data_IF_226817468127
#
_entry.id   IF_226817468127
#
_cell.length_a   1.000
_cell.length_b   1.000
_cell.length_c   1.000
_cell.angle_alpha   90.00
_cell.angle_beta   90.00
_cell.angle_gamma   90.00
#
_symmetry.space_group_name_H-M   'P 1'
#
loop_
_entity.id
_entity.type
_entity.pdbx_description
1 polymer ?
#
# COMPACT_ATOMS: atom_id res chain seq x y z
N UNK A 1 -9.47 -7.85 -23.90
CA UNK A 1 -10.04 -8.45 -22.95
C UNK A 1 -8.93 -9.22 -22.07
N UNK A 2 -8.64 -10.64 -22.16
CA UNK A 2 -7.80 -11.14 -21.46
C UNK A 2 -6.78 -10.74 -20.81
N UNK A 3 -6.01 -9.84 -21.51
CA UNK A 3 -4.78 -9.03 -20.91
C UNK A 3 -4.87 -7.83 -19.80
N UNK A 4 -6.38 -7.06 -19.81
CA UNK A 4 -6.67 -6.17 -18.53
C UNK A 4 -6.77 -7.33 -17.68
N UNK A 5 -7.64 -8.20 -17.84
CA UNK A 5 -8.30 -9.11 -16.59
C UNK A 5 -6.74 -9.71 -15.93
N UNK A 6 -5.72 -10.21 -16.71
CA UNK A 6 -4.39 -10.62 -16.05
C UNK A 6 -3.78 -9.19 -15.38
N UNK A 7 -4.18 -8.12 -15.62
CA UNK A 7 -3.39 -6.91 -15.38
C UNK A 7 -4.08 -6.60 -14.15
N UNK A 8 -5.49 -6.58 -13.99
CA UNK A 8 -6.61 -6.21 -12.99
C UNK A 8 -6.24 -7.39 -11.70
N UNK A 9 -5.95 -8.46 -12.26
CA UNK A 9 -5.94 -9.91 -11.13
C UNK A 9 -4.28 -9.30 -10.72
N UNK A 10 -3.44 -9.16 -11.26
CA UNK A 10 -1.95 -9.10 -11.29
C UNK A 10 -1.71 -7.91 -9.28
N UNK A 11 -1.77 -6.76 -10.16
CA UNK A 11 -1.81 -5.73 -9.61
C UNK A 11 -2.43 -6.05 -8.21
N UNK A 12 -3.84 -6.11 -7.54
CA UNK A 12 -4.10 -6.05 -6.29
C UNK A 12 -3.46 -7.36 -5.31
N UNK A 13 -3.11 -8.49 -6.00
CA UNK A 13 -2.72 -9.64 -5.50
C UNK A 13 -0.89 -9.10 -5.27
N UNK A 14 -0.17 -8.68 -6.14
CA UNK A 14 1.03 -8.14 -5.91
C UNK A 14 0.99 -7.09 -4.78
N UNK A 15 0.19 -5.84 -4.87
CA UNK A 15 0.13 -5.09 -4.05
C UNK A 15 -0.16 -5.02 -2.53
N UNK A 16 -1.17 -5.85 -2.61
CA UNK A 16 -1.77 -6.34 -1.43
C UNK A 16 -0.48 -7.47 -0.30
N UNK A 17 -0.22 -7.87 -1.50
CA UNK A 17 1.03 -9.21 -1.26
C UNK A 17 2.70 -8.01 -0.46
N UNK A 18 2.65 -7.43 -1.08
CA UNK A 18 3.61 -6.36 -0.91
C UNK A 18 3.46 -5.80 0.47
N UNK A 19 2.22 -5.45 0.68
CA UNK A 19 1.64 -4.43 1.67
C UNK A 19 2.06 -5.17 2.87
N UNK A 20 1.08 -6.58 3.11
CA UNK A 20 1.44 -7.19 4.23
C UNK A 20 3.07 -7.67 4.52
N UNK A 21 3.51 -8.27 3.45
CA UNK A 21 4.99 -8.57 4.08
C UNK A 21 5.84 -7.50 4.75
N UNK A 22 5.46 -6.03 4.33
CA UNK A 22 6.03 -4.79 4.57
C UNK A 22 5.48 -4.74 5.82
N UNK A 23 4.19 -5.07 6.06
CA UNK A 23 3.71 -4.96 7.46
C UNK A 23 4.16 -6.48 8.71
N UNK A 24 4.68 -7.08 8.07
CA UNK A 24 5.39 -7.90 9.01
C UNK A 24 6.40 -8.01 9.96
N UNK A 25 7.25 -7.54 9.51
CA UNK A 25 8.14 -6.90 10.79
C UNK A 25 7.63 -5.86 11.77
N UNK A 26 6.80 -5.07 11.25
CA UNK A 26 6.15 -3.77 12.55
C UNK A 26 5.12 -4.48 13.56
N UNK A 27 4.86 -5.81 13.19
CA UNK A 27 4.43 -6.36 14.16
C UNK A 27 5.67 -7.27 15.71
N UNK A 28 6.58 -7.55 15.00
CA UNK A 28 7.48 -7.42 16.14
C UNK A 28 8.74 -6.54 16.40
N UNK A 29 8.85 -5.40 15.47
CA UNK A 29 9.67 -4.59 15.96
C UNK A 29 8.98 -2.80 16.07
N UNK A 30 9.05 -2.00 16.78
CA UNK A 30 8.26 -0.77 16.82
C UNK A 30 9.03 0.40 15.29
N UNK A 31 7.63 0.40 14.40
CA UNK A 31 8.32 0.71 13.35
C UNK A 31 8.98 2.22 13.21
N UNK A 32 8.44 2.91 14.54
CA UNK A 32 8.78 4.18 14.80
C UNK A 32 10.53 4.34 15.15
N UNK A 33 10.94 3.16 15.55
CA UNK A 33 12.44 3.70 15.73
C UNK A 33 13.32 2.71 15.04
N UNK A 34 12.56 1.71 13.97
CA UNK A 34 13.19 1.59 12.37
C UNK A 34 13.81 2.03 11.67
N UNK A 35 13.02 3.33 11.31
CA UNK A 35 12.34 4.16 10.31
C UNK A 35 13.64 3.69 8.97
N UNK A 36 15.00 4.30 9.03
CA UNK A 36 15.94 3.68 7.71
C UNK A 36 15.78 2.48 7.46
N UNK A 37 15.57 1.02 8.38
CA UNK A 37 16.20 -0.11 7.97
C UNK A 37 14.51 -0.44 7.45
N UNK A 38 13.56 -0.30 8.06
CA UNK A 38 12.09 -0.60 7.13
C UNK A 38 12.21 0.21 5.96
N UNK A 39 12.71 1.71 5.70
CA UNK A 39 12.29 2.42 4.49
C UNK A 39 12.76 1.49 3.25
N UNK A 40 14.35 0.98 3.92
CA UNK A 40 15.15 -0.19 2.97
C UNK A 40 14.72 -0.74 2.67
N UNK A 41 13.85 -1.95 3.28
CA UNK A 41 12.81 -3.08 3.35
C UNK A 41 12.17 -2.82 2.29
N UNK A 42 11.25 -1.65 2.76
CA UNK A 42 10.09 -1.50 1.38
C UNK A 42 10.56 -1.06 0.09
N UNK A 43 11.69 -0.28 0.16
CA UNK A 43 12.35 -0.10 -1.39
C UNK A 43 12.65 -1.46 -1.86
N UNK A 44 12.91 -2.26 -1.08
CA UNK A 44 13.88 -3.91 -1.44
C UNK A 44 12.71 -4.51 -2.25
N UNK A 45 11.38 -4.44 -1.35
CA UNK A 45 10.19 -5.18 -1.30
C UNK A 45 9.40 -4.74 -2.51
N UNK A 46 9.77 -3.15 -2.77
CA UNK A 46 8.76 -2.88 -4.32
C UNK A 46 9.62 -3.16 -5.32
N UNK A 47 10.91 -3.26 -5.37
CA UNK A 47 11.74 -3.80 -6.80
C UNK A 47 11.44 -4.87 -6.79
N UNK A 48 11.23 -5.39 -6.07
CA UNK A 48 10.84 -6.95 -6.27
C UNK A 48 9.44 -7.47 -6.68
N UNK A 49 8.45 -6.25 -5.94
CA UNK A 49 7.12 -6.47 -7.18
C UNK A 49 6.80 -5.86 -8.21
N UNK A 50 7.69 -4.95 -8.33
CA UNK A 50 8.03 -4.41 -9.56
C UNK A 50 8.43 -5.85 -10.65
N UNK A 51 9.67 -6.35 -10.34
CA UNK A 51 10.33 -7.17 -11.02
C UNK A 51 8.89 -8.44 -11.00
N UNK A 52 8.47 -8.60 -10.34
CA UNK A 52 7.06 -9.72 -11.10
C UNK A 52 6.76 -9.50 -12.06
N UNK A 53 5.78 -8.14 -11.25
CA UNK A 53 4.65 -7.47 -12.62
C UNK A 53 5.25 -7.41 -13.96
N UNK A 54 6.18 -7.12 -14.27
CA UNK A 54 7.27 -6.22 -15.36
C UNK A 54 7.79 -7.37 -15.55
N UNK A 55 8.85 -8.45 -15.21
CA UNK A 55 9.79 -9.41 -16.01
C UNK A 55 9.39 -10.72 -15.37
N UNK A 56 7.98 -11.07 -14.53
CA UNK A 56 7.56 -12.42 -14.06
C UNK A 56 7.71 -12.92 -15.10
N UNK A 57 6.96 -12.74 -16.57
CA UNK A 57 7.03 -13.85 -17.49
C UNK A 57 8.46 -14.38 -18.45
N UNK A 58 9.57 -13.94 -17.98
CA UNK A 58 10.73 -14.49 -18.10
C UNK A 58 10.86 -15.67 -16.98
N UNK A 59 11.29 -15.47 -16.18
CA UNK A 59 11.18 -15.70 -15.08
C UNK A 59 10.30 -17.36 -14.57
N UNK A 60 8.92 -17.01 -14.32
CA UNK A 60 7.57 -17.46 -14.38
C UNK A 60 7.10 -18.80 -15.40
N UNK A 61 6.61 -19.59 -15.13
CA UNK A 61 6.10 -19.85 -16.39
C UNK A 61 4.77 -19.02 -16.50
N UNK A 62 3.82 -18.67 -15.82
CA UNK A 62 3.05 -17.24 -16.21
C UNK A 62 2.63 -16.75 -14.39
N UNK A 63 2.30 -15.58 -14.95
CA UNK A 63 2.01 -14.69 -14.03
C UNK A 63 0.22 -15.41 -13.13
N UNK A 64 0.20 -15.07 -12.10
CA UNK A 64 -1.28 -15.06 -11.62
C UNK A 64 -2.41 -14.97 -12.15
N UNK A 65 -2.21 -13.71 -12.46
CA UNK A 65 -3.66 -13.09 -13.59
C UNK A 65 -3.20 -13.71 -14.76
N UNK A 66 -1.97 -13.61 -15.34
CA UNK A 66 -2.34 -14.64 -16.59
C UNK A 66 -2.21 -15.83 -16.73
N UNK A 67 -2.50 -16.55 -15.14
CA UNK A 67 -2.95 -18.18 -15.04
C UNK A 67 -4.40 -17.84 -15.30
N UNK A 68 -4.85 -17.19 -14.49
CA UNK A 68 -6.60 -16.73 -14.76
C UNK A 68 -6.78 -17.03 -15.52
N UNK A 69 -6.62 -15.44 -16.28
CA UNK A 69 -6.86 -14.79 -17.69
C UNK A 69 -6.69 -16.13 -18.97
N UNK A 70 -6.03 -17.50 -18.56
CA UNK A 70 -5.32 -18.44 -19.84
C UNK A 70 -4.82 -17.68 -21.00
N UNK A 71 -3.59 -17.66 -20.49
CA UNK A 71 -2.71 -16.39 -21.63
C UNK A 71 -1.47 -16.55 -20.82
N UNK A 72 -0.58 -17.03 -22.08
CA UNK A 72 0.46 -16.76 -21.94
C UNK A 72 1.48 -15.79 -22.76
N UNK A 73 2.61 -15.29 -21.98
CA UNK A 73 3.34 -14.81 -23.46
C UNK A 73 4.65 -15.98 -23.86
N UNK A 74 4.39 -16.10 -25.00
CA UNK A 74 5.85 -16.85 -25.84
C UNK A 74 6.16 -15.98 -26.85
N UNK A 75 7.87 -16.04 -27.40
CA UNK A 75 8.32 -15.74 -28.12
C UNK A 75 7.63 -16.18 -29.83
N UNK A 76 7.49 -15.06 -30.29
CA UNK A 76 7.19 -15.25 -31.75
C UNK A 76 7.46 -16.29 -32.99
N UNK A 77 8.65 -16.82 -32.61
CA UNK A 77 9.27 -17.37 -33.66
C UNK A 77 9.10 -18.70 -32.96
N UNK A 78 9.73 -18.99 -32.31
CA UNK A 78 9.69 -20.34 -31.91
C UNK A 78 8.76 -21.21 -30.47
N UNK A 79 7.65 -20.28 -30.19
CA UNK A 79 6.64 -20.22 -29.16
C UNK A 79 7.30 -20.66 -27.91
N UNK A 80 8.33 -20.71 -27.44
CA UNK A 80 8.78 -20.99 -26.34
C UNK A 80 8.55 -19.96 -25.60
N UNK A 81 8.64 -19.89 -24.10
CA UNK A 81 9.51 -18.82 -23.01
C UNK A 81 9.62 -17.89 -23.30
N UNK A 82 9.79 -17.07 -23.57
CA UNK A 82 10.76 -15.90 -23.51
C UNK A 82 11.57 -15.67 -22.69
N UNK A 83 12.62 -14.56 -23.04
CA UNK A 83 13.79 -14.56 -22.43
C UNK A 83 13.58 -13.22 -21.60
N UNK A 84 14.77 -12.74 -20.56
CA UNK A 84 15.03 -12.25 -19.71
C UNK A 84 14.83 -10.88 -20.52
N UNK A 85 15.77 -10.43 -21.59
CA UNK A 85 16.03 -9.53 -22.80
C UNK A 85 14.65 -9.03 -23.23
N UNK A 86 13.87 -9.83 -23.81
CA UNK A 86 12.76 -9.55 -24.45
C UNK A 86 11.38 -9.26 -23.17
N UNK A 87 11.57 -9.54 -22.14
CA UNK A 87 10.32 -8.75 -20.73
C UNK A 87 11.43 -7.63 -20.20
N UNK A 88 12.54 -7.06 -20.36
CA UNK A 88 13.15 -6.00 -20.36
C UNK A 88 12.16 -4.82 -21.40
N UNK A 89 12.57 -5.05 -22.76
CA UNK A 89 12.18 -4.40 -24.11
C UNK A 89 10.33 -4.73 -23.71
N UNK A 90 9.77 -4.86 -23.65
CA UNK A 90 8.13 -5.29 -23.12
C UNK A 90 8.32 -4.25 -21.75
N UNK A 91 8.79 -3.92 -21.02
CA UNK A 91 8.90 -3.04 -19.91
C UNK A 91 9.07 -1.62 -20.11
N UNK A 92 10.41 -1.33 -20.81
CA UNK A 92 10.51 -0.18 -21.53
C UNK A 92 9.42 0.58 -22.09
N UNK A 93 8.54 0.14 -22.86
CA UNK A 93 7.38 0.05 -23.67
C UNK A 93 6.10 0.38 -22.45
N UNK A 94 6.33 -0.23 -21.55
CA UNK A 94 4.55 0.09 -20.41
C UNK A 94 4.47 2.04 -19.79
N UNK A 95 5.67 2.32 -20.08
CA UNK A 95 5.19 3.96 -19.62
C UNK A 95 4.59 4.93 -20.64
N UNK A 96 4.91 3.91 -22.04
CA UNK A 96 3.73 4.42 -23.34
C UNK A 96 1.99 3.95 -23.18
N UNK A 97 1.64 3.89 -21.80
CA UNK A 97 0.35 2.30 -22.01
C UNK A 97 -0.78 3.43 -22.26
N UNK A 98 -0.93 4.69 -22.59
CA UNK A 98 -2.34 5.17 -23.13
C UNK A 98 -1.74 4.99 -24.73
N UNK A 99 -0.75 5.37 -25.12
CA UNK A 99 -0.05 5.21 -26.53
C UNK A 99 -0.50 3.60 -26.99
N UNK A 100 -0.20 2.63 -26.08
CA UNK A 100 -0.36 1.13 -26.62
C UNK A 100 -1.30 0.89 -26.78
N UNK A 101 -2.64 1.15 -26.01
CA UNK A 101 -4.05 0.99 -25.50
C UNK A 101 -4.74 1.54 -26.85
N UNK A 102 -4.58 2.54 -27.51
CA UNK A 102 -5.02 3.50 -28.34
C UNK A 102 -4.39 2.16 -29.81
N UNK A 103 -3.01 2.06 -30.26
CA UNK A 103 -2.48 0.75 -30.60
C UNK A 103 -3.16 -0.07 -30.56
N UNK A 104 -3.66 -1.01 -29.81
CA UNK A 104 -4.23 -2.28 -30.16
C UNK A 104 -6.00 -1.94 -30.00
N UNK A 105 -6.22 -0.95 -29.39
CA UNK A 105 -7.55 -0.86 -30.27
C UNK A 105 -7.80 -0.67 -31.57
N UNK A 106 -6.93 0.23 -32.41
CA UNK A 106 -6.93 0.50 -34.38
C UNK A 106 -5.45 -0.86 -34.74
N UNK A 107 -5.31 -1.51 -33.99
CA UNK A 107 -4.26 -2.66 -34.82
C UNK A 107 -5.28 -3.95 -34.78
N UNK A 108 -4.94 -4.19 -35.88
CA UNK A 108 -5.52 -5.94 -36.56
C UNK A 108 -4.85 -7.03 -36.11
N UNK A 109 -3.57 -6.29 -35.69
CA UNK A 109 -2.71 -7.65 -34.46
C UNK A 109 -3.18 -7.61 -33.71
N UNK A 110 -3.75 -6.99 -32.90
CA UNK A 110 -3.98 -6.44 -31.32
C UNK A 110 -2.33 -7.14 -30.60
N UNK A 111 -1.24 -7.02 -31.24
CA UNK A 111 0.01 -6.63 -30.48
C UNK A 111 0.31 -5.31 -29.86
N UNK A 112 0.43 -4.83 -28.95
CA UNK A 112 1.31 -3.52 -28.19
C UNK A 112 2.62 -3.57 -28.71
N UNK A 113 3.27 -2.40 -28.59
CA UNK A 113 4.43 -2.47 -29.78
C UNK A 113 5.70 -2.50 -28.61
N UNK A 114 5.74 -2.82 -27.79
CA UNK A 114 6.45 -3.83 -26.91
C UNK A 114 6.42 -5.50 -26.91
N UNK A 115 5.71 -5.98 -27.39
CA UNK A 115 5.17 -7.42 -27.83
C UNK A 115 6.12 -7.19 -29.63
N UNK A 116 5.90 -6.11 -30.33
CA UNK A 116 6.40 -6.29 -31.32
C UNK A 116 7.85 -6.37 -31.16
N UNK A 117 8.35 -5.25 -30.39
CA UNK A 117 9.99 -4.86 -30.42
C UNK A 117 10.86 -5.81 -29.64
N UNK A 118 10.01 -6.61 -28.82
CA UNK A 118 10.43 -8.03 -28.25
C UNK A 118 10.33 -9.06 -28.88
N UNK A 119 9.48 -9.22 -29.93
CA UNK A 119 9.44 -10.40 -31.02
C UNK A 119 8.49 -11.36 -30.06
N UNK A 120 7.60 -10.98 -29.65
CA UNK A 120 6.64 -11.59 -28.32
C UNK A 120 5.25 -11.42 -29.01
N UNK A 121 4.77 -12.80 -28.46
CA UNK A 121 3.06 -12.59 -28.41
C UNK A 121 2.25 -13.52 -27.63
N UNK A 122 1.08 -13.10 -27.15
CA UNK A 122 0.05 -13.58 -26.24
C UNK A 122 -0.92 -14.58 -27.01
N UNK A 123 -0.37 -15.78 -26.33
CA UNK A 123 -0.92 -16.87 -26.93
C UNK A 123 -2.20 -17.46 -25.97
N UNK A 124 -3.37 -17.58 -26.44
CA UNK A 124 -4.21 -18.54 -25.70
C UNK A 124 -3.32 -19.96 -25.04
N UNK A 125 -3.61 -20.22 -23.39
CA UNK A 125 -2.68 -21.27 -22.84
C UNK A 125 -3.43 -22.43 -23.12
N UNK A 126 -3.53 -23.33 -23.65
CA UNK A 126 -4.36 -24.45 -23.56
C UNK A 126 -4.44 -25.83 -22.88
N UNK A 127 -4.36 -24.97 -21.50
CA UNK A 127 -4.92 -25.80 -20.66
C UNK A 127 -6.14 -26.07 -20.41
N UNK A 128 -6.11 -27.38 -20.00
CA UNK A 128 -7.76 -28.21 -20.25
C UNK A 128 -8.00 -27.25 -18.64
N UNK A 129 -7.63 -27.28 -17.59
CA UNK A 129 -8.16 -26.41 -16.33
C UNK A 129 -9.19 -25.42 -16.71
N UNK A 130 -10.40 -25.63 -16.22
CA UNK A 130 -11.79 -24.76 -16.49
C UNK A 130 -11.51 -23.44 -15.51
N UNK A 131 -11.94 -22.57 -15.87
CA UNK A 131 -11.78 -20.80 -15.97
C UNK A 131 -12.32 -20.68 -13.97
N UNK A 132 -13.24 -20.91 -13.21
CA UNK A 132 -13.23 -21.43 -11.91
C UNK A 132 -12.47 -21.87 -11.34
N UNK A 133 -11.48 -23.14 -11.44
CA UNK A 133 -10.17 -23.35 -10.69
C UNK A 133 -9.31 -23.05 -10.54
N UNK A 134 -9.34 -21.90 -11.82
CA UNK A 134 -7.99 -20.53 -11.78
C UNK A 134 -8.73 -19.70 -11.04
N UNK A 135 -9.34 -19.18 -10.96
CA UNK A 135 -10.20 -18.00 -10.70
C UNK A 135 -10.48 -18.04 -8.90
N UNK A 136 -10.72 -19.48 -8.30
CA UNK A 136 -11.07 -19.69 -6.91
C UNK A 136 -10.14 -19.35 -5.73
N UNK A 137 -8.63 -20.09 -6.17
CA UNK A 137 -7.63 -19.11 -5.60
C UNK A 137 -7.33 -17.90 -5.24
N UNK A 138 -7.14 -17.33 -6.68
CA UNK A 138 -7.21 -16.10 -6.67
C UNK A 138 -8.41 -15.28 -5.96
N UNK A 139 -9.35 -15.26 -6.13
CA UNK A 139 -10.46 -14.60 -5.01
C UNK A 139 -10.18 -14.94 -3.35
N UNK A 140 -9.99 -16.22 -3.14
CA UNK A 140 -9.96 -16.44 -1.66
C UNK A 140 -8.48 -15.87 -1.46
N UNK A 141 -7.04 -16.02 -2.16
CA UNK A 141 -6.33 -14.91 -1.89
C UNK A 141 -6.45 -13.46 -1.48
N UNK A 142 -7.29 -12.58 -2.62
CA UNK A 142 -7.31 -10.94 -2.56
C UNK A 142 -8.94 -10.88 -1.73
N UNK A 143 -9.63 -11.87 -1.10
CA UNK A 143 -10.33 -11.57 0.34
C UNK A 143 -9.68 -11.45 1.15
N UNK A 144 -8.79 -12.54 1.46
CA UNK A 144 -8.01 -12.67 3.14
C UNK A 144 -6.76 -11.59 3.01
N UNK A 145 -6.58 -11.09 1.65
CA UNK A 145 -5.47 -10.15 1.80
C UNK A 145 -6.52 -8.46 2.25
N UNK A 146 -7.29 -8.14 1.75
CA UNK A 146 -8.66 -7.45 2.27
C UNK A 146 -8.74 -7.75 3.80
N UNK A 147 -9.13 -8.88 3.77
CA UNK A 147 -9.28 -8.83 5.61
C UNK A 147 -8.12 -8.92 6.47
N UNK A 148 -7.17 -9.65 6.26
CA UNK A 148 -5.62 -9.55 7.20
C UNK A 148 -5.27 -7.96 7.30
N UNK A 149 -4.92 -7.19 6.04
CA UNK A 149 -4.66 -5.72 6.05
C UNK A 149 -5.08 -4.83 7.08
N UNK A 150 -6.34 -5.02 7.26
CA UNK A 150 -6.72 -3.71 8.59
C UNK A 150 -6.31 -3.94 9.54
N UNK A 151 -6.26 -5.97 10.07
CA UNK A 151 -5.74 -6.59 10.93
C UNK A 151 -4.25 -5.84 11.34
N UNK A 152 -3.75 -6.24 10.49
CA UNK A 152 -2.36 -6.45 10.81
C UNK A 152 -1.58 -4.99 11.03
N UNK A 153 -2.52 -3.67 10.29
CA UNK A 153 -2.61 -2.18 10.42
C UNK A 153 -2.40 -2.34 11.73
N UNK A 154 -3.95 -2.40 11.74
CA UNK A 154 -3.71 -2.21 13.78
C UNK A 154 -3.20 -2.80 14.55
N UNK A 155 -2.37 -3.97 14.74
CA UNK A 155 -1.66 -4.96 15.18
C UNK A 155 -0.23 -3.97 14.95
N UNK A 156 0.05 -3.34 14.41
CA UNK A 156 1.14 -2.71 13.94
C UNK A 156 1.18 -1.23 14.89
N UNK A 157 0.18 -0.64 14.43
CA UNK A 157 0.19 0.41 15.35
C UNK A 157 -0.48 0.02 17.12
N UNK A 158 -0.38 -0.37 17.35
CA UNK A 158 -0.27 -1.13 18.38
C UNK A 158 0.95 -1.40 19.01
N UNK A 159 1.67 -1.74 18.56
CA UNK A 159 3.14 -2.48 18.34
C UNK A 159 3.97 -0.83 18.70
N UNK A 160 3.81 0.19 17.87
CA UNK A 160 4.29 1.61 18.11
C UNK A 160 5.30 1.53 19.28
N UNK A 161 6.39 2.68 19.52
CA UNK A 161 7.00 2.72 20.77
C UNK A 161 5.91 3.91 21.28
N UNK A 162 5.59 4.65 19.83
CA UNK A 162 5.04 6.38 20.31
C UNK A 162 3.74 5.65 21.18
N UNK A 163 2.64 5.18 20.84
CA UNK A 163 1.51 4.23 21.14
C UNK A 163 1.92 4.05 22.55
N UNK A 164 2.65 3.37 23.11
CA UNK A 164 2.94 2.30 24.16
C UNK A 164 3.35 3.58 25.08
N UNK A 165 4.69 4.25 24.79
CA UNK A 165 4.57 5.41 25.75
C UNK A 165 3.49 6.53 26.24
N UNK A 166 2.18 6.44 24.90
CA UNK A 166 1.64 7.19 25.57
C UNK A 166 0.11 7.01 26.41
N UNK A 167 -0.07 5.35 25.71
CA UNK A 167 -0.90 4.13 26.41
C UNK A 167 0.11 4.34 28.06
N UNK A 168 1.26 4.35 28.43
CA UNK A 168 1.94 4.02 29.70
C UNK A 168 1.47 5.43 30.31
N UNK A 169 1.87 6.39 30.13
CA UNK A 169 2.00 7.84 30.28
C UNK A 169 -0.33 8.31 30.89
N UNK A 170 -1.12 7.49 29.83
CA UNK A 170 -2.25 7.99 30.04
C UNK A 170 -2.74 6.76 31.45
N UNK A 171 -2.03 5.95 31.69
CA UNK A 171 -2.58 4.85 32.24
C UNK A 171 -2.14 5.24 33.73
N UNK A 172 -1.03 5.59 33.97
CA UNK A 172 0.24 6.17 35.11
C UNK A 172 -0.67 7.27 35.76
N UNK A 173 -0.85 8.50 34.98
CA UNK A 173 -1.49 9.97 35.18
C UNK A 173 -2.96 9.95 35.10
N UNK A 174 -3.47 9.12 34.65
CA UNK A 174 -5.06 9.32 34.54
C UNK A 174 -5.67 8.56 34.96
N UNK A 175 -5.06 6.72 35.31
CA UNK A 175 -5.77 5.45 35.52
C UNK A 175 -6.43 5.05 34.64
N UNK A 176 -6.33 5.61 33.43
CA UNK A 176 -6.87 5.38 31.94
C UNK A 176 -6.41 4.05 31.34
N UNK A 177 -7.08 3.11 31.46
CA UNK A 177 -6.95 1.48 30.65
C UNK A 177 -7.14 1.71 29.56
N UNK A 178 -6.54 2.47 28.66
CA UNK A 178 -6.73 2.67 27.19
C UNK A 178 -6.28 1.48 26.27
N UNK A 179 -7.59 0.17 26.33
CA UNK A 179 -7.34 -0.84 25.25
C UNK A 179 -7.50 -0.99 23.87
N UNK A 180 -7.92 0.56 23.78
CA UNK A 180 -8.67 0.88 22.27
C UNK A 180 -7.28 1.25 21.25
N UNK A 181 -7.28 0.83 19.74
CA UNK A 181 -6.21 1.88 18.88
C UNK A 181 -6.53 3.09 19.25
N UNK A 182 -5.17 3.59 18.87
CA UNK A 182 -5.02 5.54 18.74
C UNK A 182 -6.34 5.89 17.47
N UNK A 183 -6.87 6.76 17.36
CA UNK A 183 -7.47 7.22 15.91
C UNK A 183 -6.80 7.48 15.40
N UNK A 184 -5.91 8.17 15.88
CA UNK A 184 -4.56 8.71 14.95
C UNK A 184 -3.35 9.02 15.89
N UNK A 185 -2.51 9.02 15.14
CA UNK A 185 -0.50 8.89 15.58
C UNK A 185 -0.34 10.02 14.29
N UNK A 186 0.16 11.24 15.15
CA UNK A 186 1.09 12.23 13.91
C UNK A 186 2.42 12.37 14.55
N UNK A 187 3.20 12.29 13.88
CA UNK A 187 4.54 12.03 14.00
C UNK A 187 5.80 12.87 13.03
N UNK A 188 5.91 14.10 13.83
CA UNK A 188 7.09 15.21 13.51
C UNK A 188 8.12 14.78 14.11
N UNK A 189 8.78 15.28 13.10
CA UNK A 189 10.72 15.05 12.73
C UNK A 189 10.66 14.90 14.64
N UNK A 190 10.50 15.64 15.58
CA UNK A 190 11.08 16.20 16.72
C UNK A 190 10.06 15.81 18.08
N UNK A 191 8.47 16.43 17.42
CA UNK A 191 7.31 16.27 18.36
C UNK A 191 6.69 15.33 17.66
N UNK A 192 6.14 14.22 18.53
CA UNK A 192 4.76 13.54 18.36
C UNK A 192 3.71 13.79 19.35
N UNK A 193 2.29 13.63 18.55
CA UNK A 193 1.08 14.05 19.24
C UNK A 193 0.29 12.24 18.51
N UNK A 194 -0.16 11.91 19.79
CA UNK A 194 -0.99 10.74 19.81
C UNK A 194 -2.74 10.76 20.58
N UNK A 195 -3.36 10.62 19.39
CA UNK A 195 -5.09 11.19 19.61
C UNK A 195 -5.52 9.59 20.08
N UNK A 196 -6.16 9.08 21.84
CA UNK A 196 -6.80 8.18 21.86
C UNK A 196 -8.50 8.56 22.25
N UNK A 197 -9.27 8.04 21.62
CA UNK A 197 -10.81 7.64 21.88
C UNK A 197 -10.84 7.07 22.98
N UNK A 198 -10.82 7.30 23.88
CA UNK A 198 -11.22 6.71 25.22
C UNK A 198 -12.63 6.40 25.90
N UNK A 199 -13.48 7.18 25.75
CA UNK A 199 -15.30 6.39 25.48
C UNK A 199 -15.54 8.07 24.53
N UNK A 200 -16.91 7.71 24.61
CA UNK A 200 -17.83 9.16 23.63
C UNK A 200 -17.39 10.65 24.11
N UNK A 201 -17.26 10.41 25.27
CA UNK A 201 -17.26 11.63 25.90
C UNK A 201 -15.94 12.31 26.26
N UNK A 202 -14.91 11.55 26.30
CA UNK A 202 -13.50 11.72 26.66
C UNK A 202 -12.22 11.33 26.07
N UNK A 203 -12.14 12.32 24.48
CA UNK A 203 -11.17 12.36 23.51
C UNK A 203 -9.77 13.15 24.28
N UNK A 204 -8.86 12.52 24.48
CA UNK A 204 -7.22 12.88 24.82
C UNK A 204 -6.38 12.43 23.79
N UNK A 205 -5.41 14.11 23.43
CA UNK A 205 -4.42 14.25 22.97
C UNK A 205 -3.10 13.96 23.88
N UNK A 206 -2.60 13.31 23.67
CA UNK A 206 -1.12 13.11 24.26
C UNK A 206 0.18 13.85 23.24
N UNK A 207 1.05 14.86 23.72
CA UNK A 207 1.98 15.24 23.40
C UNK A 207 3.39 14.40 23.66
N UNK A 208 3.92 14.55 22.77
CA UNK A 208 5.34 13.16 22.87
C UNK A 208 6.28 14.16 22.47
N UNK A 209 7.58 14.11 22.56
CA UNK A 209 8.88 14.42 22.69
C UNK A 209 9.97 13.27 22.39
N UNK A 210 10.61 13.56 20.79
CA UNK A 210 11.51 12.40 20.93
C UNK A 210 12.43 12.82 21.55
N UNK A 211 13.45 11.51 21.78
CA UNK A 211 14.66 11.17 22.62
C UNK A 211 15.64 10.82 21.78
N UNK A 212 16.57 10.38 21.80
CA UNK A 212 17.76 9.54 20.94
C UNK A 212 17.06 8.03 21.43
N UNK A 213 16.84 7.30 22.55
CA UNK A 213 16.09 6.44 22.86
C UNK A 213 14.39 5.80 22.86
N UNK A 214 13.92 7.06 22.43
CA UNK A 214 12.40 6.76 22.56
C UNK A 214 11.43 7.61 22.58
N UNK A 215 10.55 7.98 23.18
CA UNK A 215 9.40 8.88 23.39
C UNK A 215 9.43 9.11 24.78
N UNK A 216 9.16 10.70 25.11
CA UNK A 216 8.88 10.64 26.75
C UNK A 216 7.19 11.49 26.04
N UNK A 217 6.56 11.50 27.00
CA UNK A 217 4.98 12.05 27.43
C UNK A 217 5.42 13.40 27.85
N UNK A 218 4.71 14.54 27.31
CA UNK A 218 5.40 15.72 28.00
C UNK A 218 3.58 16.42 28.57
N UNK A 219 2.61 16.32 27.70
CA UNK A 219 1.33 16.53 28.58
C UNK A 219 0.10 15.72 27.68
N UNK A 220 -0.67 15.29 27.83
CA UNK A 220 -2.37 15.33 27.90
C UNK A 220 -3.34 16.12 27.83
N UNK A 221 -3.90 16.55 26.89
CA UNK A 221 -5.07 17.23 26.57
C UNK A 221 -6.68 17.19 26.16
N UNK A 222 -7.25 17.30 26.81
CA UNK A 222 -8.66 17.07 26.63
C UNK A 222 -9.07 17.61 24.97
N UNK A 223 -9.84 16.90 24.37
CA UNK A 223 -10.14 17.22 22.35
C UNK A 223 -11.75 17.33 23.00
N UNK A 224 -12.75 18.50 23.17
CA UNK A 224 -14.13 18.57 23.12
C UNK A 224 -14.45 17.84 21.52
N UNK A 225 -15.40 17.48 21.01
CA UNK A 225 -16.08 16.90 19.77
C UNK A 225 -16.24 17.86 18.73
N UNK A 226 -16.53 19.12 19.37
CA UNK A 226 -16.32 20.66 18.34
C UNK A 226 -14.94 20.83 17.87
N UNK A 227 -13.90 19.81 18.22
CA UNK A 227 -12.64 20.29 17.38
C UNK A 227 -11.93 18.90 16.77
N UNK A 228 -13.20 18.19 16.99
CA UNK A 228 -12.97 16.92 15.71
C UNK A 228 -13.64 16.46 14.50
N UNK A 229 -13.23 17.98 14.35
CA UNK A 229 -13.56 17.96 12.30
C UNK A 229 -12.69 16.78 11.94
N UNK A 230 -14.17 16.23 11.09
CA UNK A 230 -12.86 15.25 10.00
C UNK A 230 -11.94 15.79 9.19
N UNK A 231 -11.22 16.68 9.52
CA UNK A 231 -10.26 17.73 8.66
C UNK A 231 -8.49 16.84 9.06
N UNK A 232 -8.18 16.61 7.68
CA UNK A 232 -6.68 16.55 7.61
C UNK A 232 -5.93 17.53 7.49
N UNK A 233 -5.42 17.75 8.71
CA UNK A 233 -4.68 18.58 8.84
C UNK A 233 -2.78 18.38 8.20
N UNK A 234 -2.33 18.85 7.20
CA UNK A 234 -0.74 18.83 6.74
C UNK A 234 -0.19 19.66 7.33
N UNK A 235 0.59 19.43 7.66
CA UNK A 235 2.18 20.63 8.10
C UNK A 235 2.99 20.02 7.68
N UNK A 236 3.93 21.13 6.29
CA UNK A 236 4.71 20.56 5.36
C UNK A 236 5.43 21.79 5.21
N UNK A 237 6.86 22.39 6.33
CA UNK A 237 7.65 23.59 5.78
C UNK A 237 7.27 24.44 6.42
N UNK A 238 6.34 24.83 7.49
CA UNK A 238 5.77 25.99 7.93
C UNK A 238 5.05 26.43 7.25
N UNK A 239 4.47 25.71 6.13
CA UNK A 239 2.52 25.49 6.07
C UNK A 239 1.71 24.93 6.85
N UNK A 240 0.45 25.32 7.05
CA UNK A 240 -0.28 25.29 7.63
C UNK A 240 -1.80 24.51 6.47
N UNK A 241 -1.87 23.90 5.96
CA UNK A 241 -3.08 22.66 5.30
C UNK A 241 -3.93 22.64 6.27
N UNK A 242 -5.49 22.89 6.20
CA UNK A 242 -6.18 23.05 7.16
C UNK A 242 -7.84 22.46 5.93
N UNK A 243 -7.65 21.06 5.76
CA UNK A 243 -8.99 20.87 4.99
C UNK A 243 -10.62 20.71 6.20
N UNK A 244 -10.94 21.24 6.27
CA UNK A 244 -12.25 20.80 7.01
C UNK A 244 -13.73 20.29 6.35
N UNK A 245 -13.92 19.26 6.23
CA UNK A 245 -14.92 18.62 5.98
C UNK A 245 -16.66 19.00 6.56
N UNK A 246 -17.08 20.43 6.39
CA UNK A 246 -18.16 20.60 6.82
C UNK A 246 -19.26 19.94 5.87
N UNK A 247 -20.24 19.21 6.22
CA UNK A 247 -20.95 18.67 5.31
C UNK A 247 -22.09 20.36 5.16
N UNK A 248 -22.39 20.56 3.67
CA UNK A 248 -22.40 19.76 2.36
C UNK A 248 -21.18 19.98 1.67
N UNK A 249 -20.20 20.91 2.71
CA UNK A 249 -18.77 21.27 1.48
C UNK A 249 -17.57 20.96 2.03
N UNK A 250 -16.54 21.61 1.44
CA UNK A 250 -15.13 21.51 1.71
C UNK A 250 -14.40 22.66 2.14
N UNK A 251 -14.35 23.23 3.11
CA UNK A 251 -13.63 24.47 3.43
C UNK A 251 -12.04 24.02 3.30
N UNK A 252 -11.36 24.79 2.64
CA UNK A 252 -10.04 24.76 2.65
C UNK A 252 -9.43 26.14 3.04
N UNK A 253 -8.54 26.05 3.96
CA UNK A 253 -7.86 27.73 4.78
C UNK A 253 -6.41 27.40 4.84
N UNK A 254 -5.59 28.18 4.38
CA UNK A 254 -4.35 28.25 4.36
C UNK A 254 -3.98 29.24 5.28
N UNK A 255 -3.04 28.64 6.04
CA UNK A 255 -2.32 30.10 6.98
C UNK A 255 -1.15 29.58 7.23
N UNK A 256 -0.40 30.36 7.32
CA UNK A 256 1.12 30.83 7.77
C UNK A 256 1.21 30.87 9.05
N UNK A 257 1.99 29.89 9.72
CA UNK A 257 2.76 29.56 10.98
C UNK A 257 3.29 30.83 11.22
N UNK A 258 3.66 31.64 11.75
CA UNK A 258 4.37 32.75 12.28
C UNK A 258 5.02 32.02 14.07
#
# INVERSE_FOLDING_TARGET
MRRALAWGVDLPIVTGTGLLLIMLPGLIFPLDLMLPVMMTIMVGMQLLMFTYLFCGPAFLPNTLGRYVAGVKVVDNKSGRKIGWQQAFIRMLTLGLWPVEMLIIAFSKTKRRLGDRLAKTEVRLDATRIPFWKRFLPVVTGVVLIFFLLPVLSRACANNMAVTRTARKYLNREYGLDVRRTPHSVRVRDEDGRVRFMIDEDNNKEVKLERHNDGWTALAAFDIYDNELGNGISLVQGGMHFEANLKSPGIEISFGETE
#
